data_IF_200017917139
#
_entry.id   IF_200017917139
#
_cell.length_a   1.000
_cell.length_b   1.000
_cell.length_c   1.000
_cell.angle_alpha   90.00
_cell.angle_beta   90.00
_cell.angle_gamma   90.00
#
_symmetry.space_group_name_H-M   'P 1'
#
loop_
_entity.id
_entity.type
_entity.pdbx_description
1 polymer ?
#
# COMPACT_ATOMS: atom_id res chain seq x y z
N UNK A 1 80.86 18.26 -16.47
CA UNK A 1 79.30 18.08 -17.29
C UNK A 1 78.38 18.39 -16.16
N UNK A 2 77.78 18.75 -16.05
CA UNK A 2 76.13 18.56 -15.72
C UNK A 2 75.22 17.72 -14.19
N UNK A 3 75.42 18.77 -13.38
CA UNK A 3 74.74 18.71 -12.23
C UNK A 3 73.09 18.74 -12.64
N UNK A 4 72.16 17.88 -12.60
CA UNK A 4 71.14 17.87 -12.27
C UNK A 4 70.30 18.02 -11.26
N UNK A 5 69.90 19.55 -11.59
CA UNK A 5 68.74 20.19 -10.64
C UNK A 5 67.77 19.63 -10.26
N UNK A 6 67.19 18.99 -9.56
CA UNK A 6 66.04 17.90 -9.17
C UNK A 6 64.96 19.49 -8.84
N UNK A 7 64.15 19.45 -9.61
CA UNK A 7 62.63 20.72 -8.94
C UNK A 7 61.93 20.36 -8.08
N UNK A 8 61.75 20.60 -6.91
CA UNK A 8 60.71 20.32 -6.56
C UNK A 8 59.20 20.70 -6.77
N UNK A 9 57.94 19.82 -6.98
CA UNK A 9 57.03 20.37 -6.78
C UNK A 9 56.39 20.66 -5.29
N UNK A 10 55.17 21.88 -6.06
CA UNK A 10 54.62 22.78 -4.97
C UNK A 10 53.76 21.69 -4.25
N UNK A 11 53.67 21.47 -2.97
CA UNK A 11 53.18 20.28 -1.95
C UNK A 11 51.17 21.78 -2.28
N UNK A 12 50.24 21.03 -2.71
CA UNK A 12 49.31 21.64 -2.54
C UNK A 12 49.17 21.50 -1.03
N UNK A 13 48.76 22.95 -0.20
CA UNK A 13 48.13 23.05 0.78
C UNK A 13 46.70 22.63 0.70
N UNK A 14 46.53 20.94 0.99
CA UNK A 14 45.36 20.57 1.40
C UNK A 14 44.26 21.42 2.33
N UNK A 15 43.11 21.70 2.52
CA UNK A 15 42.31 22.15 3.89
C UNK A 15 42.70 21.27 5.10
N UNK A 16 43.40 21.67 6.19
CA UNK A 16 43.64 20.89 6.73
C UNK A 16 42.34 20.53 7.57
N UNK A 17 42.29 18.72 7.52
CA UNK A 17 41.24 17.62 8.02
C UNK A 17 40.54 18.16 9.02
N UNK A 18 40.74 19.04 10.39
CA UNK A 18 39.57 19.81 11.04
C UNK A 18 39.03 20.80 10.79
N UNK A 19 39.18 21.66 9.59
CA UNK A 19 38.02 22.19 8.80
C UNK A 19 37.02 21.32 8.36
N UNK A 20 37.30 20.62 7.57
CA UNK A 20 36.60 19.33 6.84
C UNK A 20 35.70 18.82 7.71
N UNK A 21 36.24 18.34 9.03
CA UNK A 21 35.68 17.82 10.37
C UNK A 21 34.28 18.61 11.06
N UNK A 22 34.87 20.08 11.23
CA UNK A 22 34.27 21.19 11.02
C UNK A 22 32.90 21.88 10.64
N UNK A 23 33.25 21.57 9.06
CA UNK A 23 32.36 21.77 8.16
C UNK A 23 31.39 21.13 8.12
N UNK A 24 31.59 19.54 8.33
CA UNK A 24 30.69 18.04 8.41
C UNK A 24 30.03 18.60 9.40
N UNK A 25 30.39 18.54 10.81
CA UNK A 25 29.87 19.03 12.40
C UNK A 25 28.78 19.97 11.72
N UNK A 26 29.27 21.06 11.03
CA UNK A 26 28.38 22.72 10.97
C UNK A 26 27.24 21.80 10.13
N UNK A 27 27.04 21.14 9.05
CA UNK A 27 26.64 20.60 8.42
C UNK A 27 25.42 19.86 8.66
N UNK A 28 25.87 19.37 9.56
CA UNK A 28 25.12 17.64 10.25
C UNK A 28 24.03 19.05 11.52
N UNK A 29 24.89 19.63 12.01
CA UNK A 29 23.84 20.58 13.20
C UNK A 29 23.08 21.43 12.52
N UNK A 30 23.34 21.69 11.04
CA UNK A 30 22.46 22.50 9.98
C UNK A 30 21.06 21.83 9.90
N UNK A 31 21.29 20.69 9.78
CA UNK A 31 20.07 19.48 9.25
C UNK A 31 19.63 19.31 10.42
N UNK A 32 20.25 19.14 11.79
CA UNK A 32 19.49 18.78 13.41
C UNK A 32 18.50 19.92 13.30
N UNK A 33 18.99 21.38 12.99
CA UNK A 33 18.63 22.31 13.88
C UNK A 33 17.39 22.70 12.47
N UNK A 34 16.88 22.23 11.17
CA UNK A 34 15.46 22.45 10.12
C UNK A 34 14.64 22.18 10.75
N UNK A 35 14.39 23.41 11.13
CA UNK A 35 12.34 23.26 11.66
C UNK A 35 11.64 22.08 10.69
N UNK A 36 11.18 21.19 11.83
CA UNK A 36 10.92 20.27 10.93
C UNK A 36 9.85 20.88 9.57
N UNK A 37 9.25 20.15 8.80
CA UNK A 37 8.42 21.04 8.42
C UNK A 37 6.88 21.14 9.10
N UNK A 38 6.36 22.29 8.74
CA UNK A 38 5.26 22.35 9.98
C UNK A 38 3.91 21.00 9.38
N UNK A 39 3.55 20.38 9.72
CA UNK A 39 2.38 19.72 9.63
C UNK A 39 1.19 20.00 8.73
N UNK A 40 0.83 19.17 8.01
CA UNK A 40 -0.21 19.12 6.76
C UNK A 40 -1.39 19.66 7.58
N UNK A 41 -1.99 21.10 7.29
CA UNK A 41 -3.21 21.38 7.27
C UNK A 41 -4.27 20.25 7.18
N UNK A 42 -5.07 20.75 8.57
CA UNK A 42 -6.41 19.40 8.71
C UNK A 42 -7.18 19.84 7.88
N UNK A 43 -7.87 18.28 6.92
CA UNK A 43 -8.66 18.59 5.59
C UNK A 43 -10.10 17.94 6.78
N UNK A 44 -11.21 18.15 6.06
CA UNK A 44 -12.40 18.15 6.62
C UNK A 44 -13.13 16.80 6.22
N UNK A 45 -13.87 15.91 6.89
CA UNK A 45 -14.25 14.63 6.93
C UNK A 45 -13.74 13.11 7.32
N UNK A 46 -14.11 12.49 7.81
CA UNK A 46 -13.87 10.86 8.78
C UNK A 46 -13.28 9.84 7.85
N UNK A 47 -12.49 9.05 8.29
CA UNK A 47 -11.66 8.32 7.91
C UNK A 47 -12.94 6.72 8.12
N UNK A 48 -13.48 6.14 7.36
CA UNK A 48 -13.92 4.78 7.32
C UNK A 48 -12.88 3.84 7.45
N UNK A 49 -13.20 2.43 8.12
CA UNK A 49 -12.16 1.40 7.88
C UNK A 49 -13.19 0.18 8.07
N UNK A 50 -12.91 -0.62 7.13
CA UNK A 50 -13.65 -1.62 6.82
C UNK A 50 -12.87 -3.40 7.50
N UNK A 51 -13.19 -3.86 8.01
CA UNK A 51 -12.51 -5.54 8.00
C UNK A 51 -13.38 -6.73 7.78
N UNK A 52 -12.84 -7.62 6.97
CA UNK A 52 -13.64 -8.61 6.16
C UNK A 52 -12.96 -9.44 6.78
N UNK A 53 -14.00 -10.53 7.04
CA UNK A 53 -15.11 -10.68 5.95
C UNK A 53 -16.58 -10.68 7.09
N UNK A 54 -16.57 -9.83 8.50
CA UNK A 54 -17.63 -9.30 8.97
C UNK A 54 -18.33 -8.11 8.19
N UNK A 55 -17.59 -7.10 7.73
CA UNK A 55 -17.75 -5.91 6.93
C UNK A 55 -17.52 -6.15 5.74
N UNK A 56 -18.11 -7.38 4.86
CA UNK A 56 -17.25 -7.26 3.39
C UNK A 56 -18.73 -6.73 2.75
N UNK A 57 -19.93 -6.78 2.67
CA UNK A 57 -21.12 -6.89 2.42
C UNK A 57 -21.09 -4.85 2.54
N UNK A 58 -21.21 -4.53 3.83
CA UNK A 58 -21.14 -2.91 3.99
C UNK A 58 -20.12 -2.11 3.13
N UNK A 59 -18.26 -3.05 3.07
CA UNK A 59 -17.40 -2.37 2.31
C UNK A 59 -17.76 -2.06 1.29
N UNK A 60 -18.12 -3.59 0.34
CA UNK A 60 -18.78 -3.35 -1.23
C UNK A 60 -19.34 -2.29 -1.62
N UNK A 61 -20.65 -2.40 -0.56
CA UNK A 61 -21.81 -1.18 -0.88
C UNK A 61 -21.54 0.09 -0.87
N UNK A 62 -20.36 0.35 0.37
CA UNK A 62 -19.77 1.22 0.51
C UNK A 62 -18.81 2.04 -0.73
N UNK A 63 -17.84 1.30 -1.15
CA UNK A 63 -16.94 1.22 -2.72
C UNK A 63 -17.80 1.96 -3.84
N UNK A 64 -19.03 0.55 -3.45
CA UNK A 64 -20.06 0.96 -5.11
C UNK A 64 -20.38 2.88 -4.80
N UNK A 65 -21.28 2.96 -3.55
CA UNK A 65 -21.74 3.91 -3.31
C UNK A 65 -20.89 5.12 -4.05
N UNK A 66 -19.62 5.32 -3.49
CA UNK A 66 -18.22 5.75 -3.75
C UNK A 66 -17.57 6.07 -5.27
N UNK A 67 -18.18 5.03 -5.96
CA UNK A 67 -18.26 4.87 -7.41
C UNK A 67 -19.65 5.74 -8.13
N UNK A 68 -20.69 5.24 -7.38
CA UNK A 68 -21.71 6.19 -7.62
C UNK A 68 -21.81 7.60 -7.40
N UNK A 69 -21.31 7.91 -6.63
CA UNK A 69 -21.46 8.90 -6.07
C UNK A 69 -20.26 9.92 -6.82
N UNK A 70 -19.15 9.17 -7.80
CA UNK A 70 -18.21 9.88 -8.60
C UNK A 70 -18.96 11.08 -9.65
N UNK A 71 -18.71 12.43 -9.81
CA UNK A 71 -18.72 13.32 -10.73
C UNK A 71 -17.90 14.17 -11.98
N UNK A 72 -16.36 13.36 -11.55
CA UNK A 72 -15.49 13.98 -12.69
C UNK A 72 -14.83 12.95 -12.83
N UNK A 73 -14.25 12.08 -12.05
CA UNK A 73 -13.49 10.92 -12.34
C UNK A 73 -12.96 10.00 -11.36
N UNK A 74 -13.06 8.84 -11.83
CA UNK A 74 -12.50 7.21 -10.98
C UNK A 74 -11.11 6.63 -11.76
N UNK A 75 -10.13 6.83 -10.95
CA UNK A 75 -8.80 6.42 -11.25
C UNK A 75 -8.67 5.38 -10.48
N UNK A 76 -8.29 3.67 -10.79
CA UNK A 76 -8.13 2.62 -10.22
C UNK A 76 -7.27 1.89 -10.38
N UNK A 77 -5.90 1.40 -9.27
CA UNK A 77 -5.55 0.92 -9.39
C UNK A 77 -5.18 -0.68 -8.72
N UNK A 78 -5.33 -1.79 -9.21
CA UNK A 78 -6.19 -2.95 -9.29
C UNK A 78 -5.21 -4.06 -9.52
N UNK A 79 -4.89 -5.13 -8.58
CA UNK A 79 -3.77 -5.84 -8.69
C UNK A 79 -4.75 -7.24 -9.23
N UNK A 80 -6.04 -7.35 -8.32
CA UNK A 80 -7.15 -8.57 -8.89
C UNK A 80 -8.29 -8.03 -9.07
N UNK A 81 -9.12 -8.54 -10.46
CA UNK A 81 -10.28 -7.53 -11.05
C UNK A 81 -11.19 -9.00 -11.11
N UNK A 82 -12.23 -9.36 -10.30
CA UNK A 82 -13.11 -10.25 -10.42
C UNK A 82 -14.23 -9.92 -9.87
N UNK A 83 -15.19 -8.84 -9.52
CA UNK A 83 -16.08 -8.51 -9.14
C UNK A 83 -17.16 -7.89 -10.29
N UNK A 84 -18.50 -8.70 -10.40
CA UNK A 84 -19.48 -8.15 -11.36
C UNK A 84 -19.73 -7.21 -10.61
N UNK A 85 -20.06 -6.61 -9.34
CA UNK A 85 -20.73 -5.44 -9.06
C UNK A 85 -20.35 -4.32 -9.33
N UNK A 86 -19.11 -4.42 -8.84
CA UNK A 86 -18.23 -3.03 -8.55
C UNK A 86 -17.92 -2.81 -10.27
N UNK A 87 -17.82 -3.95 -11.29
CA UNK A 87 -17.54 -3.71 -12.68
C UNK A 87 -18.57 -3.09 -13.19
N UNK A 88 -20.24 -3.29 -12.45
CA UNK A 88 -21.49 -2.59 -12.97
C UNK A 88 -21.52 -1.04 -12.97
N UNK A 89 -20.77 -0.88 -11.62
CA UNK A 89 -20.60 0.58 -10.79
C UNK A 89 -19.88 1.06 -12.07
N UNK A 90 -18.73 0.87 -12.17
CA UNK A 90 -17.85 1.44 -12.97
C UNK A 90 -18.11 1.76 -14.51
N UNK A 91 -18.53 0.64 -14.76
CA UNK A 91 -19.47 0.96 -16.13
C UNK A 91 -20.85 2.27 -15.98
N UNK A 92 -21.18 2.35 -14.91
CA UNK A 92 -22.28 3.07 -14.91
C UNK A 92 -22.04 4.44 -14.75
N UNK A 93 -20.29 4.79 -13.59
CA UNK A 93 -19.76 5.73 -13.84
C UNK A 93 -19.66 6.65 -14.59
N UNK A 94 -19.05 5.51 -16.05
CA UNK A 94 -18.77 5.97 -17.27
C UNK A 94 -19.92 6.52 -18.11
N UNK A 95 -20.89 5.82 -17.92
CA UNK A 95 -22.52 6.08 -18.57
C UNK A 95 -22.51 7.14 -18.26
N UNK A 96 -22.84 7.86 -16.78
CA UNK A 96 -22.96 9.37 -16.76
C UNK A 96 -21.55 10.41 -16.82
N UNK A 97 -20.91 9.69 -17.68
CA UNK A 97 -19.89 11.05 -18.13
C UNK A 97 -18.25 11.05 -17.24
N UNK A 98 -18.79 10.40 -16.47
CA UNK A 98 -17.47 10.21 -15.39
C UNK A 98 -15.87 9.79 -15.68
N UNK A 99 -15.34 10.02 -15.86
CA UNK A 99 -13.96 10.05 -16.63
C UNK A 99 -13.32 8.94 -15.71
N UNK A 100 -13.15 7.74 -16.65
CA UNK A 100 -13.16 6.14 -15.69
C UNK A 100 -11.24 5.92 -16.38
N UNK A 101 -10.83 5.29 -15.52
CA UNK A 101 -9.14 5.05 -16.14
C UNK A 101 -9.11 3.55 -15.11
N UNK A 102 -8.36 2.41 -15.63
CA UNK A 102 -7.76 1.26 -14.79
C UNK A 102 -6.39 1.09 -15.57
N UNK A 103 -5.39 0.68 -13.94
CA UNK A 103 -4.11 -0.21 -14.07
C UNK A 103 -4.36 -1.41 -13.51
N UNK A 104 -3.89 -2.20 -14.40
CA UNK A 104 -4.29 -3.62 -13.66
C UNK A 104 -2.52 -4.23 -13.99
N UNK A 105 -2.68 -5.63 -13.38
CA UNK A 105 -1.17 -6.66 -13.81
C UNK A 105 -1.88 -7.34 -14.71
N UNK A 106 -0.64 -7.29 -15.47
CA UNK A 106 -0.84 -7.84 -16.73
C UNK A 106 -1.09 -9.74 -16.34
N UNK A 107 -0.86 -10.32 -15.32
CA UNK A 107 -1.53 -11.57 -15.39
C UNK A 107 -3.15 -11.82 -14.95
N UNK A 108 -3.61 -10.74 -14.38
CA UNK A 108 -4.87 -10.78 -14.75
C UNK A 108 -5.99 -10.00 -15.72
N UNK A 109 -5.23 -9.18 -16.32
CA UNK A 109 -5.53 -8.94 -17.57
C UNK A 109 -6.98 -9.58 -18.84
N UNK A 110 -6.96 -11.25 -18.51
CA UNK A 110 -8.49 -11.47 -19.09
C UNK A 110 -9.27 -11.69 -17.62
N UNK A 111 -9.00 -11.28 -17.14
CA UNK A 111 -10.24 -10.99 -15.64
C UNK A 111 -10.67 -9.43 -16.08
N UNK A 112 -10.18 -8.63 -15.91
CA UNK A 112 -10.00 -7.28 -16.87
C UNK A 112 -11.37 -7.48 -17.91
N UNK A 113 -11.16 -7.95 -18.22
CA UNK A 113 -12.15 -7.89 -20.09
C UNK A 113 -13.08 -8.67 -19.71
N UNK A 114 -12.86 -9.82 -19.06
CA UNK A 114 -13.96 -10.94 -18.91
C UNK A 114 -14.97 -10.17 -18.01
N UNK A 115 -14.64 -9.31 -16.85
CA UNK A 115 -15.48 -8.91 -15.97
C UNK A 115 -16.28 -7.46 -16.37
N UNK A 116 -15.96 -7.04 -16.85
CA UNK A 116 -15.92 -5.42 -17.75
C UNK A 116 -17.15 -5.60 -18.54
N UNK A 117 -16.57 -6.54 -19.76
CA UNK A 117 -17.87 -7.40 -20.82
C UNK A 117 -18.75 -8.02 -20.36
N UNK A 118 -18.38 -8.91 -19.30
CA UNK A 118 -19.61 -9.35 -18.67
C UNK A 118 -20.79 -8.33 -17.88
N UNK A 119 -19.78 -7.36 -17.19
CA UNK A 119 -21.03 -6.38 -16.72
C UNK A 119 -21.59 -5.40 -17.70
N UNK A 120 -20.86 -5.25 -19.02
CA UNK A 120 -21.82 -4.35 -20.42
C UNK A 120 -22.23 -5.41 -20.80
N UNK A 121 -22.23 -6.74 -20.59
CA UNK A 121 -23.46 -7.84 -21.14
C UNK A 121 -24.56 -7.65 -20.13
N UNK A 122 -24.76 -7.08 -18.99
CA UNK A 122 -25.77 -7.42 -17.87
C UNK A 122 -25.72 -8.67 -17.26
N UNK A 123 -24.95 -9.33 -17.10
CA UNK A 123 -24.59 -10.45 -16.34
C UNK A 123 -24.91 -10.37 -15.19
N UNK A 124 -25.37 -11.29 -14.10
CA UNK A 124 -24.93 -11.31 -12.78
C UNK A 124 -24.53 -12.09 -12.31
N UNK A 125 -23.93 -13.63 -13.35
CA UNK A 125 -23.68 -14.88 -12.41
C UNK A 125 -21.75 -14.56 -12.12
N UNK A 126 -20.94 -15.04 -11.47
CA UNK A 126 -20.06 -15.35 -11.00
C UNK A 126 -19.18 -16.69 -11.32
N UNK A 127 -18.17 -16.78 -11.80
CA UNK A 127 -17.89 -16.03 -13.06
C UNK A 127 -18.43 -15.72 -14.01
N UNK A 128 -18.10 -14.64 -14.72
CA UNK A 128 -19.05 -14.25 -16.31
C UNK A 128 -18.91 -15.35 -17.35
N UNK A 129 -19.61 -15.64 -18.13
CA UNK A 129 -19.60 -16.67 -19.32
C UNK A 129 -19.65 -15.55 -20.38
N UNK A 130 -18.86 -14.78 -20.78
CA UNK A 130 -18.55 -14.10 -22.13
C UNK A 130 -17.77 -14.71 -23.43
N UNK A 131 -18.62 -14.56 -24.19
CA UNK A 131 -18.28 -14.68 -25.51
C UNK A 131 -17.13 -14.61 -26.32
N UNK A 132 -16.40 -15.42 -27.09
CA UNK A 132 -15.32 -14.79 -27.85
C UNK A 132 -15.50 -13.33 -28.68
N UNK A 133 -16.62 -13.68 -29.35
CA UNK A 133 -17.22 -12.79 -29.92
C UNK A 133 -17.71 -11.78 -29.15
N UNK A 134 -18.36 -11.44 -27.94
CA UNK A 134 -18.33 -10.20 -27.38
C UNK A 134 -17.09 -9.78 -26.62
N UNK A 135 -15.93 -10.22 -26.51
CA UNK A 135 -14.65 -10.07 -26.61
C UNK A 135 -13.98 -8.95 -27.29
N UNK A 136 -14.18 -9.60 -28.33
CA UNK A 136 -13.95 -8.98 -29.69
C UNK A 136 -14.48 -8.07 -30.18
N UNK A 137 -15.44 -7.55 -29.76
CA UNK A 137 -16.49 -6.62 -30.12
C UNK A 137 -16.13 -5.20 -28.88
N UNK A 138 -15.62 -5.69 -28.27
CA UNK A 138 -16.05 -4.86 -26.80
C UNK A 138 -14.28 -4.46 -26.14
N UNK A 139 -13.44 -5.01 -27.14
CA UNK A 139 -12.30 -4.92 -26.74
C UNK A 139 -10.92 -4.78 -27.64
N UNK A 140 -10.78 -3.18 -27.47
CA UNK A 140 -9.84 -2.60 -28.24
C UNK A 140 -8.50 -1.98 -28.02
N UNK A 141 -7.38 -2.52 -28.92
CA UNK A 141 -6.02 -2.42 -28.17
C UNK A 141 -5.86 -0.65 -28.16
N UNK A 142 -5.22 0.11 -27.40
CA UNK A 142 -4.72 1.49 -27.33
C UNK A 142 -3.33 1.39 -28.02
N UNK A 143 -2.27 0.48 -27.60
CA UNK A 143 -1.29 0.31 -27.23
C UNK A 143 -0.56 -1.30 -26.50
N UNK A 144 0.52 -1.76 -26.99
CA UNK A 144 1.08 -3.54 -25.98
C UNK A 144 0.48 -3.73 -24.78
N UNK A 145 -0.04 -2.48 -24.08
CA UNK A 145 0.09 -2.74 -22.34
C UNK A 145 -1.12 -2.23 -22.15
N UNK A 146 -1.93 -1.13 -23.03
CA UNK A 146 -3.24 -0.59 -22.97
C UNK A 146 -3.97 -0.99 -24.25
N UNK A 147 -5.82 -1.07 -23.08
CA UNK A 147 -7.19 -1.33 -24.05
C UNK A 147 -8.39 -0.99 -23.33
N UNK A 148 -8.78 -0.81 -24.69
CA UNK A 148 -10.90 0.03 -24.50
C UNK A 148 -10.91 -1.33 -24.17
N UNK A 149 -11.58 -1.33 -22.33
CA UNK A 149 -12.71 -2.79 -22.63
C UNK A 149 -14.24 -2.33 -22.34
N UNK A 150 -14.86 -2.03 -22.94
CA UNK A 150 -16.69 -1.48 -22.67
C UNK A 150 -16.21 -0.20 -22.74
N UNK A 151 -15.23 0.79 -23.53
CA UNK A 151 -15.06 1.76 -23.36
C UNK A 151 -14.46 2.39 -21.90
N UNK A 152 -13.97 1.47 -21.50
CA UNK A 152 -13.00 1.96 -20.03
C UNK A 152 -11.72 2.00 -20.38
N UNK A 153 -10.84 2.35 -20.71
CA UNK A 153 -9.21 2.93 -20.83
C UNK A 153 -8.79 1.73 -19.22
N UNK A 154 -7.99 0.12 -20.11
CA UNK A 154 -7.10 0.05 -18.71
C UNK A 154 -6.05 -0.39 -19.49
N UNK A 155 -4.72 0.15 -18.45
CA UNK A 155 -3.10 -0.43 -19.12
C UNK A 155 -2.77 -1.57 -17.84
N UNK A 156 -1.72 -1.91 -18.36
CA UNK A 156 -1.09 -2.80 -17.61
C UNK A 156 0.48 -2.87 -17.36
N UNK A 157 0.88 -3.66 -15.70
CA UNK A 157 1.65 -3.63 -15.92
C UNK A 157 2.25 -4.96 -16.01
N UNK A 158 3.97 -4.88 -16.94
CA UNK A 158 4.15 -5.42 -17.57
C UNK A 158 5.62 -6.32 -17.30
N UNK A 159 5.95 -5.95 -16.22
CA UNK A 159 7.45 -6.18 -15.22
C UNK A 159 7.59 -7.65 -14.80
N UNK A 160 8.48 -7.97 -14.72
CA UNK A 160 8.35 -9.20 -13.70
C UNK A 160 7.70 -9.08 -12.55
N UNK A 161 8.33 -7.36 -11.86
CA UNK A 161 7.96 -7.32 -10.33
C UNK A 161 6.13 -6.72 -10.86
N UNK A 162 5.25 -7.28 -9.41
CA UNK A 162 3.73 -6.95 -9.58
C UNK A 162 3.77 -5.78 -9.47
N UNK A 163 2.51 -5.44 -9.80
CA UNK A 163 1.27 -4.49 -9.65
C UNK A 163 0.50 -4.73 -9.07
N UNK A 164 1.14 -4.38 -7.61
CA UNK A 164 0.23 -4.93 -6.61
C UNK A 164 -0.56 -3.79 -5.58
N UNK A 165 -0.48 -2.38 -6.14
CA UNK A 165 -1.56 -1.68 -5.72
C UNK A 165 -2.73 -2.10 -5.85
N UNK A 166 -3.83 -1.73 -4.83
CA UNK A 166 -5.32 -1.62 -4.26
C UNK A 166 -5.89 -0.44 -4.15
N UNK A 167 -6.05 0.25 -4.79
CA UNK A 167 -7.07 1.51 -4.55
C UNK A 167 -7.60 2.09 -5.69
N UNK A 168 -8.17 3.27 -5.24
CA UNK A 168 -9.18 3.74 -6.29
C UNK A 168 -9.49 5.35 -5.68
N UNK A 169 -8.96 6.47 -6.93
CA UNK A 169 -9.16 7.71 -6.38
C UNK A 169 -10.35 8.16 -6.83
N UNK A 170 -11.55 8.94 -5.99
CA UNK A 170 -12.40 9.71 -6.55
C UNK A 170 -12.71 11.09 -6.43
N UNK A 171 -12.72 11.67 -8.18
CA UNK A 171 -12.64 13.12 -8.13
C UNK A 171 -11.90 13.87 -7.54
N UNK A 172 -10.18 13.40 -7.20
CA UNK A 172 -9.48 13.86 -6.66
C UNK A 172 -9.53 14.08 -5.20
N UNK A 173 -10.50 14.16 -4.94
CA UNK A 173 -10.94 14.34 -3.09
C UNK A 173 -11.09 13.41 -2.36
N UNK A 174 -10.90 11.60 -2.36
CA UNK A 174 -11.27 10.29 -1.17
C UNK A 174 -10.11 9.39 -2.46
N UNK A 175 -9.99 8.88 -1.56
CA UNK A 175 -9.17 7.73 -1.72
C UNK A 175 -9.60 6.08 -0.60
N UNK A 176 -10.56 5.26 -1.84
CA UNK A 176 -10.34 4.50 -1.37
C UNK A 176 -8.78 3.14 -1.12
N UNK A 177 -8.51 2.23 -0.58
CA UNK A 177 -7.37 1.45 -0.23
C UNK A 177 -7.13 0.82 0.41
N UNK A 178 -6.36 -0.34 0.79
CA UNK A 178 -6.06 -0.87 2.01
C UNK A 178 -5.40 -2.26 1.16
N UNK A 179 -5.49 -3.69 2.15
CA UNK A 179 -5.16 -4.97 1.37
C UNK A 179 -6.07 -5.70 0.86
N UNK A 180 -7.73 -5.45 0.46
CA UNK A 180 -8.76 -5.92 -0.53
C UNK A 180 -8.57 -5.61 -1.63
N UNK A 181 -7.95 -6.83 -2.46
CA UNK A 181 -8.54 -6.79 -3.98
C UNK A 181 -9.99 -6.79 -4.10
N UNK A 182 -10.24 -6.73 -5.83
CA UNK A 182 -11.46 -6.23 -6.33
C UNK A 182 -12.10 -7.70 -6.91
N UNK A 183 -12.12 -8.31 -5.82
CA UNK A 183 -12.58 -9.81 -6.19
C UNK A 183 -13.76 -10.22 -4.61
N UNK A 184 -14.68 -10.92 -5.14
CA UNK A 184 -15.77 -11.61 -4.37
C UNK A 184 -15.13 -12.19 -2.56
N UNK A 185 -13.81 -13.26 -3.29
CA UNK A 185 -13.63 -13.69 -1.94
C UNK A 185 -12.73 -12.69 -1.14
N UNK A 186 -12.36 -11.51 -1.39
CA UNK A 186 -11.50 -10.14 -0.75
C UNK A 186 -12.76 -9.68 0.35
N UNK A 187 -13.68 -9.10 -0.13
CA UNK A 187 -15.13 -9.12 0.24
C UNK A 187 -15.85 -10.35 1.30
N UNK A 188 -15.86 -11.28 0.98
CA UNK A 188 -16.48 -12.35 1.35
C UNK A 188 -16.02 -13.53 2.15
N UNK A 189 -14.88 -13.75 2.48
CA UNK A 189 -14.31 -14.71 2.78
C UNK A 189 -12.98 -14.40 3.46
N UNK A 190 -11.81 -13.72 2.55
CA UNK A 190 -10.77 -13.23 3.54
C UNK A 190 -10.76 -12.55 4.68
N UNK A 191 -9.84 -12.25 5.62
CA UNK A 191 -9.19 -11.32 6.48
C UNK A 191 -8.37 -10.32 5.24
N UNK A 192 -9.27 -9.00 5.13
CA UNK A 192 -8.95 -8.18 4.58
C UNK A 192 -8.97 -6.52 5.06
N UNK A 193 -8.51 -5.84 4.83
CA UNK A 193 -8.95 -4.26 5.40
C UNK A 193 -9.06 -3.02 4.04
N UNK A 194 -9.98 -2.27 4.35
CA UNK A 194 -10.28 -1.21 3.66
C UNK A 194 -10.29 0.13 4.37
N UNK A 195 -9.58 1.59 3.71
CA UNK A 195 -9.95 2.30 4.01
C UNK A 195 -10.63 3.31 3.07
N UNK A 196 -11.60 4.24 3.27
CA UNK A 196 -11.85 5.58 2.56
C UNK A 196 -11.38 6.65 3.42
N UNK A 197 -10.83 7.14 2.52
CA UNK A 197 -9.91 8.83 3.15
C UNK A 197 -10.19 9.85 2.31
N UNK A 198 -10.94 10.50 3.30
CA UNK A 198 -11.57 11.75 2.71
C UNK A 198 -10.63 13.05 2.38
N UNK A 199 -9.40 12.39 2.00
CA UNK A 199 -8.55 13.73 1.65
C UNK A 199 -8.18 14.35 0.31
N UNK A 200 -8.50 15.51 -0.23
CA UNK A 200 -7.96 15.78 -1.35
C UNK A 200 -6.06 15.80 -1.27
N UNK A 201 -5.85 16.21 -0.71
CA UNK A 201 -4.25 15.82 -0.30
C UNK A 201 -3.85 14.66 -0.97
N UNK A 202 -4.46 13.51 -0.39
CA UNK A 202 -3.98 12.27 -0.28
C UNK A 202 -4.61 11.60 -2.02
N UNK A 203 -5.76 12.26 -2.20
CA UNK A 203 -6.10 11.92 -3.76
C UNK A 203 -5.56 12.83 -4.49
N UNK A 204 -4.88 13.76 -4.53
CA UNK A 204 -3.98 14.48 -5.43
C UNK A 204 -2.65 13.30 -5.34
N UNK A 205 -1.91 12.84 -4.54
CA UNK A 205 -0.44 11.81 -4.70
C UNK A 205 -1.14 10.87 -5.35
N UNK A 206 -2.18 10.23 -4.62
CA UNK A 206 -2.50 8.80 -5.50
C UNK A 206 -2.79 9.12 -7.01
N UNK A 207 -3.67 10.08 -6.87
CA UNK A 207 -3.64 10.63 -8.64
C UNK A 207 -2.73 11.09 -9.62
N UNK A 208 -1.60 11.48 -8.90
CA UNK A 208 0.03 11.89 -9.64
C UNK A 208 0.62 10.61 -9.64
N UNK A 209 0.51 9.38 -8.45
CA UNK A 209 1.05 8.02 -8.67
C UNK A 209 0.44 7.26 -9.89
N UNK A 210 -1.26 7.11 -9.98
CA UNK A 210 -1.67 6.46 -10.67
C UNK A 210 -1.51 7.35 -12.38
N UNK A 211 -1.30 8.50 -12.37
CA UNK A 211 -1.52 9.36 -14.04
C UNK A 211 -0.34 8.96 -14.95
N UNK A 212 0.75 8.68 -13.39
CA UNK A 212 2.44 8.14 -13.69
C UNK A 212 2.35 6.49 -14.09
N UNK A 213 2.03 5.89 -13.55
CA UNK A 213 1.88 4.35 -14.05
C UNK A 213 0.65 4.28 -15.29
N UNK A 214 -0.25 5.03 -15.64
CA UNK A 214 -0.91 5.05 -16.69
C UNK A 214 -0.88 5.49 -17.88
N UNK A 215 0.42 6.62 -17.80
CA UNK A 215 1.28 6.73 -18.66
C UNK A 215 2.57 6.60 -19.26
N UNK A 216 3.16 5.12 -18.56
CA UNK A 216 4.21 4.68 -18.94
C UNK A 216 5.28 4.68 -17.39
N UNK A 217 4.99 5.18 -16.57
CA UNK A 217 6.33 5.05 -15.82
C UNK A 217 5.90 4.25 -15.20
N UNK A 218 6.34 3.06 -15.33
CA UNK A 218 5.99 1.42 -14.82
C UNK A 218 5.78 1.00 -13.69
N UNK A 219 7.12 1.98 -13.00
CA UNK A 219 7.58 2.02 -11.33
C UNK A 219 7.11 3.34 -10.53
N UNK A 220 5.85 4.06 -11.50
CA UNK A 220 5.69 5.17 -10.25
C UNK A 220 6.01 6.16 -10.28
N UNK A 221 5.77 7.36 -9.71
CA UNK A 221 6.50 8.21 -8.91
C UNK A 221 7.47 8.19 -8.11
N UNK A 222 6.78 7.15 -7.04
CA UNK A 222 7.41 7.46 -5.76
C UNK A 222 7.26 7.85 -4.68
N UNK A 223 6.50 9.48 -4.73
CA UNK A 223 6.58 10.43 -3.85
C UNK A 223 5.15 9.94 -2.76
N UNK A 224 6.53 9.85 -1.88
CA UNK A 224 5.37 10.48 -0.56
C UNK A 224 4.63 10.96 -0.33
N UNK A 225 3.45 11.50 0.10
CA UNK A 225 2.40 12.35 0.60
C UNK A 225 1.50 12.35 1.98
N UNK A 226 2.17 13.34 2.82
CA UNK A 226 1.55 13.55 4.02
C UNK A 226 0.32 14.15 3.73
N UNK A 227 -0.65 13.52 4.91
CA UNK A 227 -2.05 14.41 4.85
C UNK A 227 -2.46 14.72 6.45
N UNK A 228 -3.51 14.94 7.07
CA UNK A 228 -4.38 15.33 7.80
C UNK A 228 -5.76 15.41 8.08
N UNK A 229 -6.23 14.36 8.25
CA UNK A 229 -8.19 14.78 8.69
C UNK A 229 -8.61 15.11 10.15
N UNK A 230 -9.31 16.40 10.10
CA UNK A 230 -9.57 16.50 11.42
C UNK A 230 -10.73 15.51 12.39
N UNK A 231 -11.25 14.74 11.65
CA UNK A 231 -12.43 14.14 12.60
C UNK A 231 -12.67 12.64 11.91
N UNK A 232 -12.63 11.53 12.48
CA UNK A 232 -11.31 11.32 14.05
C UNK A 232 -10.04 11.89 13.22
N UNK A 233 -9.31 12.55 14.47
CA UNK A 233 -7.85 13.22 14.00
C UNK A 233 -6.89 12.19 13.70
N UNK A 234 -6.12 12.29 12.24
CA UNK A 234 -5.66 11.35 11.58
C UNK A 234 -4.25 12.58 11.22
N UNK A 235 -3.13 11.94 11.46
CA UNK A 235 -2.02 12.19 10.69
C UNK A 235 -1.91 10.95 9.83
N UNK A 236 -1.05 10.89 8.86
CA UNK A 236 -0.67 10.08 7.71
C UNK A 236 0.58 10.28 6.81
N UNK A 237 1.15 9.20 6.61
CA UNK A 237 2.03 9.51 5.28
C UNK A 237 1.61 8.09 4.69
N UNK A 238 1.41 8.65 3.06
CA UNK A 238 1.54 7.47 2.28
C UNK A 238 2.72 7.18 1.58
N UNK A 239 3.59 6.16 1.22
CA UNK A 239 4.07 6.23 0.54
C UNK A 239 4.03 5.04 -0.80
N UNK A 240 4.76 5.04 -2.03
CA UNK A 240 4.73 4.60 -3.17
C UNK A 240 6.18 3.73 -3.43
N UNK A 241 5.89 2.23 -3.39
CA UNK A 241 7.11 1.47 -4.29
C UNK A 241 6.80 1.35 -5.48
N UNK A 242 8.31 0.73 -6.25
CA UNK A 242 9.56 0.94 -5.61
C UNK A 242 10.56 2.22 -5.66
N UNK A 243 9.82 3.35 -6.20
CA UNK A 243 10.99 4.29 -6.21
C UNK A 243 11.09 4.78 -4.64
N UNK A 244 9.60 4.98 -3.83
CA UNK A 244 9.54 5.54 -2.35
C UNK A 244 9.60 4.17 -1.76
N UNK A 245 9.94 3.13 -1.60
CA UNK A 245 9.71 1.83 -0.82
C UNK A 245 11.15 1.93 0.09
N UNK A 246 12.28 2.35 -0.13
CA UNK A 246 13.51 2.47 1.35
C UNK A 246 12.53 3.30 2.03
N UNK A 247 12.18 4.21 2.03
CA UNK A 247 11.55 5.53 2.51
C UNK A 247 10.27 4.78 3.44
N UNK A 248 9.39 4.20 2.29
CA UNK A 248 8.66 2.99 3.66
C UNK A 248 8.85 2.57 4.55
N UNK A 249 10.02 1.42 4.10
CA UNK A 249 10.56 0.53 4.87
C UNK A 249 10.96 1.38 6.21
N UNK A 250 11.86 2.30 5.89
CA UNK A 250 12.49 3.23 6.91
C UNK A 250 11.70 4.07 7.98
N UNK A 251 10.18 4.07 7.43
CA UNK A 251 9.43 4.85 8.25
C UNK A 251 8.27 3.23 9.35
N UNK A 252 8.25 2.85 8.48
CA UNK A 252 8.03 1.38 9.40
C UNK A 252 9.24 0.97 10.10
N UNK A 253 10.05 1.02 10.25
CA UNK A 253 11.37 0.70 11.21
C UNK A 253 11.25 1.86 12.35
N UNK A 254 11.32 2.84 12.47
CA UNK A 254 11.56 3.62 12.89
C UNK A 254 10.27 3.40 13.76
N UNK A 255 8.76 3.30 13.51
CA UNK A 255 7.52 3.00 14.28
C UNK A 255 8.33 1.95 15.05
N UNK A 256 9.06 0.86 15.09
CA UNK A 256 9.11 -0.28 15.86
C UNK A 256 10.27 -0.09 16.63
N UNK A 257 10.95 0.83 16.62
CA UNK A 257 12.00 1.51 17.31
C UNK A 257 12.22 1.89 18.44
N UNK A 258 10.51 2.87 17.82
CA UNK A 258 10.17 4.17 19.23
C UNK A 258 9.37 3.14 19.88
N UNK A 259 9.10 2.08 19.33
CA UNK A 259 7.20 1.15 20.04
C UNK A 259 7.94 1.01 21.63
N UNK A 260 6.96 1.47 22.22
CA UNK A 260 7.33 1.23 24.13
C UNK A 260 6.18 0.02 24.82
N UNK A 261 4.78 -0.27 24.17
CA UNK A 261 4.11 -0.58 24.95
C UNK A 261 3.50 -1.69 24.15
N UNK A 262 2.91 -1.88 22.99
CA UNK A 262 2.20 -3.26 22.44
C UNK A 262 2.82 -3.48 20.80
N UNK A 263 2.95 -3.87 20.13
CA UNK A 263 3.25 -4.03 18.61
C UNK A 263 2.28 -5.30 18.59
N UNK A 264 1.28 -5.00 17.44
CA UNK A 264 0.65 -6.62 17.00
C UNK A 264 0.59 -6.40 15.44
N UNK A 265 0.68 -7.86 15.33
CA UNK A 265 1.02 -7.43 13.58
C UNK A 265 -0.12 -8.81 12.92
N UNK A 266 -0.26 -8.80 11.76
CA UNK A 266 -1.57 -9.58 11.06
C UNK A 266 -0.91 -9.24 9.77
N UNK A 267 -0.06 -10.09 9.26
CA UNK A 267 0.18 -10.46 7.78
C UNK A 267 0.24 -11.66 7.29
N UNK A 268 -0.41 -11.27 5.78
CA UNK A 268 -0.17 -12.77 4.80
C UNK A 268 1.48 -12.88 4.69
N UNK A 269 2.04 -12.14 4.03
CA UNK A 269 3.50 -12.71 4.49
C UNK A 269 4.64 -11.61 5.07
N UNK A 270 5.49 -12.73 6.01
CA UNK A 270 6.29 -11.81 6.92
C UNK A 270 8.15 -11.97 6.61
N UNK A 271 8.59 -11.75 5.73
CA UNK A 271 9.85 -12.09 5.26
C UNK A 271 11.05 -11.31 4.94
N UNK A 272 10.96 -9.81 4.90
CA UNK A 272 12.08 -8.68 6.16
C UNK A 272 12.71 -8.76 7.09
N UNK A 273 13.93 -9.39 6.43
CA UNK A 273 14.43 -9.41 7.67
C UNK A 273 15.46 -8.38 8.98
N UNK A 274 15.09 -7.06 8.18
CA UNK A 274 15.51 -6.04 9.47
C UNK A 274 13.78 -5.75 10.47
N UNK A 275 12.97 -5.66 9.82
CA UNK A 275 11.13 -5.58 10.40
C UNK A 275 11.33 -6.66 11.30
N UNK A 276 11.65 -8.21 10.93
CA UNK A 276 11.98 -9.43 11.92
C UNK A 276 12.90 -8.99 13.12
N UNK A 277 14.19 -8.37 12.69
CA UNK A 277 15.05 -7.76 13.74
C UNK A 277 14.62 -6.30 14.71
N UNK A 278 13.45 -5.53 14.16
CA UNK A 278 13.29 -4.20 14.95
C UNK A 278 11.76 -5.03 15.89
N UNK A 279 11.11 -6.13 15.22
CA UNK A 279 10.23 -6.73 15.98
C UNK A 279 10.88 -7.35 17.32
N UNK A 280 11.81 -8.20 17.42
CA UNK A 280 13.20 -8.79 18.16
C UNK A 280 13.29 -7.43 19.51
N UNK A 281 13.37 -6.74 19.08
CA UNK A 281 14.57 -5.36 19.40
C UNK A 281 13.20 -4.68 20.66
N UNK A 282 12.16 -4.57 19.56
CA UNK A 282 10.90 -4.56 20.22
C UNK A 282 10.78 -5.36 22.02
N UNK A 283 10.72 -6.57 21.49
CA UNK A 283 10.90 -7.40 22.23
C UNK A 283 11.40 -7.63 23.58
N UNK A 284 12.83 -7.31 23.06
CA UNK A 284 13.96 -7.06 24.50
C UNK A 284 13.81 -6.19 25.12
N UNK A 285 13.57 -4.77 24.34
CA UNK A 285 12.69 -3.65 25.23
C UNK A 285 11.81 -4.01 26.65
N UNK A 286 11.05 -5.17 26.50
CA UNK A 286 9.78 -5.17 26.98
C UNK A 286 8.65 -4.95 26.46
N UNK A 287 8.39 -4.83 25.19
CA UNK A 287 7.24 -4.15 24.25
C UNK A 287 6.40 -5.49 24.27
N UNK A 288 5.15 -5.57 23.99
CA UNK A 288 4.65 -6.68 24.16
C UNK A 288 4.22 -6.89 22.60
N UNK A 289 4.84 -7.96 21.92
CA UNK A 289 4.90 -8.28 20.80
C UNK A 289 4.05 -9.59 20.25
N UNK A 290 3.20 -9.06 19.32
CA UNK A 290 2.52 -10.79 19.12
C UNK A 290 2.42 -10.60 17.59
N UNK A 291 2.30 -12.04 16.62
CA UNK A 291 2.64 -12.07 15.15
C UNK A 291 1.65 -12.99 15.11
N UNK A 292 0.49 -12.67 14.21
CA UNK A 292 -0.35 -13.63 13.81
C UNK A 292 0.14 -13.74 11.94
N UNK A 293 0.77 -14.80 11.48
CA UNK A 293 0.76 -14.94 10.50
C UNK A 293 -0.46 -15.91 9.03
N UNK A 294 -0.60 -15.47 8.18
CA UNK A 294 -1.54 -16.36 7.27
C UNK A 294 -0.82 -18.21 7.31
N UNK A 295 -1.86 -18.94 7.48
CA UNK A 295 -1.61 -20.46 7.39
C UNK A 295 -0.68 -21.24 6.37
N UNK A 296 -1.30 -20.83 5.28
CA UNK A 296 -0.28 -21.19 3.63
C UNK A 296 0.25 -21.14 3.17
N UNK A 297 0.64 -19.66 3.69
CA UNK A 297 2.75 -18.84 3.90
C UNK A 297 2.93 -18.84 4.49
N UNK A 298 2.85 -19.50 5.78
CA UNK A 298 3.56 -19.66 6.60
C UNK A 298 5.06 -20.24 6.40
N UNK A 299 5.62 -21.11 5.64
CA UNK A 299 6.61 -21.41 5.10
C UNK A 299 7.50 -20.70 4.65
N UNK A 300 6.86 -19.51 4.22
CA UNK A 300 7.39 -18.83 3.25
C UNK A 300 7.90 -16.89 4.29
N UNK A 301 7.07 -17.32 5.54
CA UNK A 301 7.80 -16.07 6.27
C UNK A 301 8.65 -16.84 7.05
N UNK A 302 9.25 -15.73 8.33
CA UNK A 302 10.53 -16.04 9.07
C UNK A 302 9.94 -15.91 10.21
N UNK A 303 9.08 -17.14 10.60
CA UNK A 303 8.35 -17.22 11.59
C UNK A 303 9.23 -18.26 13.04
N UNK A 304 10.03 -18.96 12.67
CA UNK A 304 11.32 -19.46 13.50
C UNK A 304 12.44 -18.50 13.87
N UNK A 305 12.46 -17.43 13.17
CA UNK A 305 13.23 -15.87 14.03
C UNK A 305 12.60 -15.34 14.56
N UNK A 306 11.25 -15.42 14.66
CA UNK A 306 10.36 -14.70 15.65
C UNK A 306 10.62 -15.36 16.73
N UNK A 307 9.94 -17.29 16.94
CA UNK A 307 10.14 -17.67 18.15
C UNK A 307 11.45 -18.04 18.69
N UNK A 308 12.65 -18.10 18.03
CA UNK A 308 13.60 -18.03 18.58
C UNK A 308 13.92 -16.19 19.03
N UNK A 309 13.69 -15.05 19.01
CA UNK A 309 13.59 -13.70 19.40
C UNK A 309 12.30 -13.81 20.90
N UNK A 310 11.29 -15.06 20.89
CA UNK A 310 10.36 -15.17 22.58
C UNK A 310 9.64 -14.31 22.17
N UNK A 311 9.18 -13.65 20.67
CA UNK A 311 7.83 -13.51 20.23
C UNK A 311 6.89 -14.43 20.13
N UNK A 312 5.48 -14.28 21.03
CA UNK A 312 4.59 -15.17 20.57
C UNK A 312 3.73 -15.08 18.96
N UNK A 313 4.08 -16.05 18.65
CA UNK A 313 3.34 -16.18 16.99
C UNK A 313 2.44 -16.90 17.20
N UNK A 314 1.60 -16.74 16.55
CA UNK A 314 0.27 -17.69 15.88
C UNK A 314 0.07 -17.80 14.47
N UNK A 315 -0.46 -18.58 13.79
CA UNK A 315 -0.99 -19.50 12.27
C UNK A 315 -2.64 -18.51 12.66
N UNK A 316 -3.03 -18.36 11.39
CA UNK A 316 -4.46 -17.77 11.18
C UNK A 316 -5.50 -18.25 11.68
N UNK A 317 -6.83 -18.41 12.22
CA UNK A 317 -7.59 -19.42 11.91
C UNK A 317 -8.98 -19.42 10.86
N UNK A 318 -8.12 -18.71 9.72
CA UNK A 318 -9.49 -18.38 8.43
C UNK A 318 -9.17 -19.81 7.65
N UNK A 319 -10.05 -20.23 7.54
CA UNK A 319 -10.34 -21.42 6.58
C UNK A 319 -9.71 -20.84 4.98
N UNK A 320 -10.29 -19.89 5.20
CA UNK A 320 -9.69 -18.84 3.55
C UNK A 320 -7.98 -18.21 4.20
N UNK A 321 -8.07 -17.12 3.40
CA UNK A 321 -6.75 -16.46 3.71
C UNK A 321 -6.88 -15.49 4.61
N UNK A 322 -5.74 -14.99 5.19
CA UNK A 322 -5.27 -13.89 6.29
C UNK A 322 -4.89 -12.82 5.05
N UNK A 323 -5.02 -12.39 4.86
CA UNK A 323 -4.61 -11.22 3.58
C UNK A 323 -4.20 -10.00 3.89
N UNK A 324 -4.28 -9.47 5.23
CA UNK A 324 -4.07 -8.56 6.24
C UNK A 324 -2.73 -8.65 6.06
N UNK A 325 -1.96 -6.42 5.63
CA UNK A 325 -1.00 -6.24 5.98
C UNK A 325 -0.67 -5.16 7.09
N UNK A 326 -1.26 -5.40 8.39
CA UNK A 326 -1.34 -4.67 9.22
C UNK A 326 -0.47 -4.55 10.64
N UNK A 327 0.15 -3.73 10.82
CA UNK A 327 1.09 -3.35 12.19
C UNK A 327 0.40 -2.08 13.00
N UNK A 328 -0.35 -2.53 14.12
CA UNK A 328 -0.30 -1.54 15.28
C UNK A 328 0.47 -1.31 16.56
N UNK A 329 1.33 -0.48 16.56
CA UNK A 329 2.18 0.45 17.61
C UNK A 329 1.25 1.15 18.36
N UNK A 330 1.54 0.40 19.69
CA UNK A 330 1.09 1.82 21.18
C UNK A 330 0.20 1.93 21.45
N UNK A 331 -1.02 1.60 20.41
CA UNK A 331 -2.52 1.76 20.35
C UNK A 331 -2.64 3.50 19.64
N UNK A 332 -1.64 3.81 18.77
CA UNK A 332 -1.46 5.20 18.53
C UNK A 332 -1.29 5.05 16.78
N UNK A 333 -0.28 4.11 16.14
CA UNK A 333 0.08 3.74 15.09
C UNK A 333 -0.73 2.87 14.54
N UNK A 334 -1.10 2.87 12.99
CA UNK A 334 -1.01 1.64 11.77
C UNK A 334 -0.56 1.62 10.93
N UNK A 335 0.01 0.87 10.52
CA UNK A 335 0.37 0.35 9.66
C UNK A 335 -0.50 -0.56 8.29
N UNK A 336 -0.79 0.06 7.12
CA UNK A 336 -1.46 -0.71 6.06
C UNK A 336 -0.86 -0.67 4.99
N UNK A 337 -2.25 -0.89 4.21
CA UNK A 337 -1.96 -0.69 2.70
C UNK A 337 -2.22 -1.98 2.06
N UNK A 338 -1.41 -1.92 0.96
CA UNK A 338 -0.81 -3.10 0.12
C UNK A 338 0.09 -4.45 0.03
N UNK A 339 0.87 -3.63 0.70
CA UNK A 339 2.42 -3.76 1.44
C UNK A 339 2.65 -4.52 2.19
N UNK A 340 2.64 -6.21 1.45
CA UNK A 340 3.75 -7.06 2.24
C UNK A 340 4.61 -7.24 3.02
N UNK A 341 4.90 -7.47 4.05
CA UNK A 341 5.93 -7.24 5.12
C UNK A 341 7.49 -8.00 4.27
N UNK A 342 7.71 -7.98 2.96
CA UNK A 342 8.82 -8.66 2.29
C UNK A 342 9.80 -7.55 1.40
N UNK A 343 11.18 -8.07 1.17
CA UNK A 343 11.71 -6.97 0.22
C UNK A 343 11.51 -6.87 -1.48
N UNK A 344 10.47 -7.54 -1.72
CA UNK A 344 10.31 -7.34 -2.87
C UNK A 344 8.59 -6.33 -3.07
N UNK A 345 8.12 -6.36 -1.73
CA UNK A 345 7.24 -4.65 -1.08
C UNK A 345 7.94 -3.82 -1.67
N UNK A 346 8.92 -3.00 -0.70
CA UNK A 346 9.80 -2.00 -0.90
C UNK A 346 10.36 -2.04 -2.15
N UNK A 347 11.56 -3.38 -2.94
CA UNK A 347 12.65 -3.12 -3.78
C UNK A 347 11.92 -3.04 -5.03
N UNK A 348 10.53 -3.79 -5.45
CA UNK A 348 10.27 -4.27 -6.82
C UNK A 348 8.47 -3.80 -6.92
N UNK A 349 8.24 -4.37 -6.40
CA UNK A 349 6.53 -4.20 -6.13
C UNK A 349 6.19 -2.39 -6.54
N UNK A 350 5.04 -2.54 -7.07
CA UNK A 350 3.82 -1.36 -6.62
C UNK A 350 2.93 -1.67 -5.62
N UNK A 351 3.66 -1.10 -4.92
CA UNK A 351 2.65 -0.97 -3.43
C UNK A 351 2.67 0.59 -2.61
N UNK A 352 1.61 0.34 -2.11
CA UNK A 352 1.30 1.49 -1.10
C UNK A 352 1.72 1.30 0.23
N UNK A 353 2.45 2.17 0.86
CA UNK A 353 2.35 1.60 2.87
C UNK A 353 1.60 3.01 3.03
N UNK A 354 0.73 2.84 4.14
CA UNK A 354 -0.07 4.07 4.71
C UNK A 354 0.94 3.75 6.37
N UNK A 355 1.62 4.70 7.16
CA UNK A 355 1.72 4.92 8.82
C UNK A 355 0.99 5.92 8.43
N UNK A 356 -0.07 5.79 9.42
CA UNK A 356 -1.13 6.24 10.06
C UNK A 356 -0.88 6.76 11.63
N UNK A 357 -1.38 7.80 12.09
CA UNK A 357 -1.40 8.54 13.70
C UNK A 357 -2.71 8.88 13.78
N UNK A 358 -3.55 7.46 14.43
CA UNK A 358 -5.02 8.26 15.02
C UNK A 358 -5.30 7.02 15.88
N UNK A 359 -5.46 7.36 17.35
CA UNK A 359 -5.39 6.74 18.46
C UNK A 359 -7.12 5.74 18.23
N UNK A 360 -7.54 5.96 17.64
CA UNK A 360 -9.22 5.83 17.29
C UNK A 360 -8.81 5.07 16.61
N UNK A 361 -8.51 5.04 15.35
CA UNK A 361 -8.45 3.69 14.29
C UNK A 361 -7.75 3.05 14.78
N UNK A 362 -6.39 3.22 15.29
CA UNK A 362 -5.48 2.16 16.23
C UNK A 362 -6.25 0.95 16.87
N UNK A 363 -7.43 1.35 17.89
CA UNK A 363 -8.11 0.93 18.94
C UNK A 363 -8.89 -0.01 17.79
N UNK A 364 -8.96 0.15 16.96
CA UNK A 364 -10.06 -0.60 15.73
C UNK A 364 -9.48 -1.84 15.24
N UNK A 365 -8.44 -1.31 14.68
CA UNK A 365 -7.35 -2.17 14.27
C UNK A 365 -6.75 -3.27 15.12
N UNK A 366 -6.23 -2.71 16.55
CA UNK A 366 -6.00 -3.53 17.84
C UNK A 366 -7.09 -4.36 17.72
N UNK A 367 -8.18 -4.09 17.67
CA UNK A 367 -9.81 -5.14 18.21
C UNK A 367 -9.78 -6.03 17.45
N UNK A 368 -9.02 -5.98 16.01
CA UNK A 368 -9.49 -6.98 14.61
C UNK A 368 -8.48 -7.86 14.87
N UNK A 369 -7.25 -7.11 14.75
CA UNK A 369 -5.96 -7.73 15.27
C UNK A 369 -6.41 -9.21 16.01
N UNK A 370 -6.52 -8.39 17.26
CA UNK A 370 -6.83 -9.11 18.85
C UNK A 370 -7.98 -10.28 18.55
N UNK A 371 -9.09 -9.97 17.95
CA UNK A 371 -10.03 -10.71 17.54
C UNK A 371 -9.58 -11.93 16.70
N UNK A 372 -8.68 -11.69 15.18
CA UNK A 372 -7.84 -12.75 14.94
C UNK A 372 -7.22 -13.47 15.76
N UNK A 373 -6.29 -13.34 16.45
CA UNK A 373 -5.23 -13.52 17.35
C UNK A 373 -5.93 -14.58 18.19
N UNK A 374 -7.50 -14.51 18.71
CA UNK A 374 -7.96 -15.36 19.86
C UNK A 374 -8.49 -16.86 18.75
N UNK A 375 -8.70 -16.12 17.47
CA UNK A 375 -8.91 -17.15 16.44
C UNK A 375 -8.10 -18.55 16.02
N UNK A 376 -7.01 -17.73 16.12
CA UNK A 376 -5.37 -17.98 15.75
C UNK A 376 -5.28 -19.33 16.89
N UNK A 377 -4.42 -20.40 15.88
CA UNK A 377 -3.16 -21.23 16.83
C UNK A 377 -1.88 -21.09 17.15
N UNK A 378 -1.73 -20.74 18.31
CA UNK A 378 0.08 -21.00 18.51
C UNK A 378 0.85 -21.97 17.62
N UNK A 379 1.84 -21.37 17.11
CA UNK A 379 3.13 -22.41 16.94
C UNK A 379 4.09 -23.03 17.77
#
# INVERSE_FOLDING_TARGET
>A
MGTRKRKRKPALAGLPSYLVLLALVLLWLLQELRPAPPPPPAEAGGVEAFFMPQDGERAKARLIALIDGAKQSLEGAFYEFRDLEIAQGLLRAQARGVRVRLYGESDFREDFRRYLVGAALGQGNEPPRVPREALRARVRPISLDCEEIAGIPVCYDEREAFMHHKFLVADGKAVWTGSTNMTWNAFARNNENSLLLPSPTLAQGYGEEFAALFSGTKEGLGRSVTFALAEPSLEGTAYFSPKGGEAARKALLERLQEAREEVLVAAFVLTDQEVVRALAQAKARGVKVRVLLETRNLKDSRYRDLEAAGIEVRQDGNPYTLHHKVMVVDRTWVVTGSYNFSARAWQANNENLLVLKSPSLAERYREEVLRLWEEGKPL
#
